data_IF_215396311501
#
_entry.id   IF_215396311501
#
_cell.length_a   1.000
_cell.length_b   1.000
_cell.length_c   1.000
_cell.angle_alpha   90.00
_cell.angle_beta   90.00
_cell.angle_gamma   90.00
#
_symmetry.space_group_name_H-M   'P 1'
#
loop_
_entity.id
_entity.type
_entity.pdbx_description
1 polymer ?
#
# COMPACT_ATOMS: atom_id res chain seq x y z
N UNK A 1 0.10 8.38 28.40
CA UNK A 1 1.15 7.67 28.74
C UNK A 1 0.76 6.72 30.18
N UNK A 2 0.95 5.38 30.21
CA UNK A 2 0.03 4.46 30.79
C UNK A 2 -0.01 4.31 32.43
N UNK A 3 0.32 5.16 33.29
CA UNK A 3 0.13 5.78 34.31
C UNK A 3 1.11 4.93 35.94
N UNK A 4 2.22 3.85 34.89
CA UNK A 4 3.00 3.25 35.71
C UNK A 4 3.90 3.40 35.90
N UNK A 5 4.87 3.01 36.62
CA UNK A 5 6.27 3.50 36.84
C UNK A 5 7.25 2.60 36.03
N UNK A 6 8.51 2.75 35.69
CA UNK A 6 9.29 2.24 34.29
C UNK A 6 9.83 0.61 35.27
N UNK A 7 9.74 0.64 36.99
CA UNK A 7 10.20 -0.50 37.69
C UNK A 7 8.82 -1.73 37.19
N UNK A 8 7.84 -0.66 37.23
CA UNK A 8 6.38 -1.27 36.89
C UNK A 8 6.62 -2.34 36.06
N UNK A 9 6.82 -1.34 34.58
CA UNK A 9 6.83 -2.05 33.11
C UNK A 9 7.81 -2.80 33.10
N UNK A 10 8.85 -2.57 33.87
CA UNK A 10 10.45 -4.08 33.22
C UNK A 10 9.96 -5.07 34.09
N UNK A 11 9.08 -4.99 35.50
CA UNK A 11 8.65 -6.52 36.23
C UNK A 11 7.83 -7.14 35.22
N UNK A 12 6.58 -6.80 34.55
CA UNK A 12 5.95 -7.48 33.92
C UNK A 12 6.39 -7.71 32.16
N UNK A 13 7.69 -7.37 31.59
CA UNK A 13 8.65 -7.64 31.08
C UNK A 13 8.95 -8.87 31.31
N UNK A 14 8.90 -8.99 32.59
CA UNK A 14 10.19 -10.32 33.07
C UNK A 14 9.62 -11.25 33.57
N UNK A 15 7.87 -11.15 33.36
CA UNK A 15 7.24 -11.86 33.89
C UNK A 15 7.02 -12.10 34.98
N UNK A 16 7.09 -11.02 36.06
CA UNK A 16 7.13 -11.27 37.21
C UNK A 16 5.77 -10.51 37.55
N UNK A 17 5.15 -9.76 37.01
CA UNK A 17 4.05 -9.19 37.19
C UNK A 17 2.63 -9.81 36.22
N UNK A 18 1.75 -9.88 36.17
CA UNK A 18 0.57 -10.07 34.69
C UNK A 18 0.43 -8.81 34.34
N UNK A 19 0.05 -8.90 33.15
CA UNK A 19 -0.55 -7.72 32.64
C UNK A 19 -2.09 -7.37 32.54
N UNK A 20 -2.75 -6.90 33.17
CA UNK A 20 -4.63 -6.92 32.64
C UNK A 20 -5.06 -6.60 31.67
N UNK A 21 -6.40 -6.74 31.87
CA UNK A 21 -6.86 -6.52 30.36
C UNK A 21 -6.87 -5.28 29.21
N UNK A 22 -7.22 -4.43 30.73
CA UNK A 22 -7.19 -3.04 30.24
C UNK A 22 -5.85 -2.47 29.87
N UNK A 23 -4.31 -2.94 30.58
CA UNK A 23 -2.84 -2.44 30.22
C UNK A 23 -2.60 -3.12 29.10
N UNK A 24 -2.96 -4.12 28.54
CA UNK A 24 -2.63 -4.87 27.49
C UNK A 24 -3.83 -4.11 26.10
N UNK A 25 -4.72 -3.87 26.34
CA UNK A 25 -5.50 -2.60 25.59
C UNK A 25 -4.62 -1.59 25.11
N UNK A 26 -4.13 -1.12 26.09
CA UNK A 26 -3.68 0.26 26.11
C UNK A 26 -2.28 0.18 25.62
N UNK A 27 -1.71 -0.90 26.16
CA UNK A 27 -0.56 -1.17 25.09
C UNK A 27 -0.57 -1.10 24.05
N UNK A 28 -1.60 -2.19 23.52
CA UNK A 28 -1.66 -2.34 21.92
C UNK A 28 -2.34 -0.88 21.42
N UNK A 29 -2.95 -0.20 21.99
CA UNK A 29 -3.36 0.98 21.01
C UNK A 29 -1.95 1.80 20.94
N UNK A 30 -1.05 1.94 21.81
CA UNK A 30 0.31 2.60 22.14
C UNK A 30 0.83 2.09 20.90
N UNK A 31 1.03 0.81 20.80
CA UNK A 31 2.34 0.05 19.73
C UNK A 31 1.96 0.05 18.63
N UNK A 32 0.35 0.19 18.14
CA UNK A 32 -0.56 -0.08 16.94
C UNK A 32 -0.16 -1.49 16.64
N UNK A 33 -0.71 -2.59 17.68
CA UNK A 33 -0.43 -3.91 17.74
C UNK A 33 -1.88 -4.31 17.98
N UNK A 34 -2.19 -5.69 18.05
CA UNK A 34 -3.45 -6.07 18.92
C UNK A 34 -2.62 -6.86 19.73
N UNK A 35 -4.08 -7.08 20.78
CA UNK A 35 -3.84 -7.90 22.14
C UNK A 35 -3.21 -9.00 22.38
N UNK A 36 -3.74 -9.85 20.71
CA UNK A 36 -3.35 -11.49 20.49
C UNK A 36 -1.49 -11.22 20.18
N UNK A 37 -1.15 -10.18 19.92
CA UNK A 37 0.07 -10.27 19.35
C UNK A 37 1.08 -10.11 20.77
N UNK A 38 0.62 -8.91 21.56
CA UNK A 38 1.50 -8.71 22.97
C UNK A 38 1.45 -9.85 23.37
N UNK A 39 0.35 -10.87 23.70
CA UNK A 39 0.14 -11.91 24.78
C UNK A 39 0.87 -13.17 23.88
N UNK A 40 1.30 -12.73 22.81
CA UNK A 40 2.08 -14.13 22.05
C UNK A 40 1.15 -15.29 21.38
N UNK A 41 -0.06 -14.70 20.76
CA UNK A 41 -1.17 -15.52 20.51
C UNK A 41 -0.93 -15.98 19.00
N UNK A 42 -0.06 -14.97 18.64
CA UNK A 42 0.50 -14.71 17.18
C UNK A 42 1.30 -14.06 16.69
N UNK A 43 2.21 -14.06 15.40
CA UNK A 43 3.51 -13.48 15.31
C UNK A 43 2.82 -12.15 14.80
N UNK A 44 1.43 -12.10 13.91
CA UNK A 44 1.27 -11.05 13.56
C UNK A 44 0.80 -9.74 14.42
N UNK A 45 1.91 -8.60 14.23
CA UNK A 45 1.93 -7.34 15.11
C UNK A 45 0.07 -6.95 14.80
N UNK A 46 -0.33 -6.65 13.96
CA UNK A 46 -1.64 -6.46 13.62
C UNK A 46 -2.34 -7.04 12.90
N UNK A 47 -4.11 -6.50 13.18
CA UNK A 47 -4.99 -7.32 12.28
C UNK A 47 -5.11 -6.76 10.81
N UNK A 48 -4.11 -5.99 9.98
CA UNK A 48 -3.89 -5.65 9.07
C UNK A 48 -3.76 -6.69 7.91
N UNK A 49 -4.81 -6.77 7.30
CA UNK A 49 -4.24 -7.61 6.27
C UNK A 49 -3.46 -7.02 4.69
N UNK A 50 -2.47 -7.79 4.43
CA UNK A 50 -1.23 -7.36 3.26
C UNK A 50 -1.67 -6.27 2.59
N UNK A 51 -3.01 -6.39 2.18
CA UNK A 51 -4.19 -6.04 1.15
C UNK A 51 -4.18 -4.02 1.89
N UNK A 52 -4.05 -3.66 2.75
CA UNK A 52 -4.17 -2.37 3.57
C UNK A 52 -3.07 -2.29 3.67
N UNK A 53 -2.18 -2.67 3.79
CA UNK A 53 -0.19 -2.23 3.96
C UNK A 53 0.25 -1.79 2.71
N UNK A 54 -0.19 -2.83 1.37
CA UNK A 54 0.59 -2.53 0.17
C UNK A 54 -0.62 -2.50 -0.61
N UNK A 55 0.06 -2.16 -2.23
CA UNK A 55 -0.75 -2.34 -2.70
C UNK A 55 -1.19 -3.31 -3.91
N UNK A 56 -1.90 -3.88 -3.87
CA UNK A 56 -2.33 -5.52 -4.94
C UNK A 56 -1.79 -5.38 -5.85
N UNK A 57 -1.04 -6.46 -6.46
CA UNK A 57 -0.79 -7.09 -7.54
C UNK A 57 -1.61 -7.14 -8.70
N UNK A 58 -0.75 -6.85 -10.02
CA UNK A 58 -1.77 -6.60 -11.25
C UNK A 58 -1.74 -8.07 -11.59
N UNK A 59 -2.69 -8.38 -12.07
CA UNK A 59 -2.73 -9.95 -12.74
C UNK A 59 -2.54 -9.57 -14.14
N UNK A 60 -2.03 -10.85 -14.77
CA UNK A 60 -1.24 -10.87 -16.68
C UNK A 60 -2.42 -10.24 -17.47
N UNK A 61 -3.65 -10.51 -17.12
CA UNK A 61 -4.85 -9.95 -17.91
C UNK A 61 -5.01 -8.51 -17.51
N UNK A 62 -4.49 -7.58 -16.69
CA UNK A 62 -4.73 -6.13 -16.45
C UNK A 62 -3.66 -5.41 -16.76
N UNK A 63 -2.35 -6.17 -16.95
CA UNK A 63 -1.41 -5.60 -17.39
C UNK A 63 -1.21 -5.49 -18.86
N UNK A 64 -1.96 -6.51 -19.88
CA UNK A 64 -2.49 -6.28 -20.69
C UNK A 64 -3.53 -5.15 -21.20
N UNK A 65 -4.34 -4.97 -20.03
CA UNK A 65 -5.47 -3.80 -20.45
C UNK A 65 -4.60 -2.66 -20.15
N UNK A 66 -3.60 -2.50 -19.47
CA UNK A 66 -3.09 -1.39 -19.68
C UNK A 66 -1.87 -1.18 -20.49
N UNK A 67 -1.38 -1.73 -20.92
CA UNK A 67 -0.42 -2.00 -22.24
C UNK A 67 -1.56 -1.12 -23.48
N UNK A 68 -2.62 -2.26 -23.95
CA UNK A 68 -3.65 -1.60 -24.97
C UNK A 68 -4.14 -0.23 -24.54
N UNK A 69 -4.24 -0.25 -23.47
CA UNK A 69 -4.47 1.60 -22.77
C UNK A 69 -3.54 2.51 -23.30
N UNK A 70 -2.28 2.26 -22.64
CA UNK A 70 -1.19 2.84 -23.20
C UNK A 70 -0.81 3.55 -24.70
N UNK A 71 -0.75 2.49 -25.73
CA UNK A 71 -0.88 2.45 -27.16
C UNK A 71 -1.79 2.87 -27.13
N UNK A 72 -3.18 3.04 -26.85
CA UNK A 72 -4.33 4.08 -27.00
C UNK A 72 -4.24 5.24 -26.76
N UNK A 73 -3.92 5.87 -25.64
CA UNK A 73 -3.05 6.77 -25.50
C UNK A 73 -2.56 7.56 -26.55
N UNK A 74 -1.20 6.61 -26.51
CA UNK A 74 0.30 7.35 -27.17
C UNK A 74 -0.63 7.59 -29.33
N UNK A 75 -0.88 6.97 -29.49
CA UNK A 75 -1.46 6.77 -30.50
C UNK A 75 -2.46 8.21 -31.10
N UNK A 76 -3.49 8.18 -29.55
CA UNK A 76 -4.07 9.87 -29.54
C UNK A 76 -3.71 11.16 -30.24
N UNK A 77 -2.39 10.99 -28.63
CA UNK A 77 -1.50 11.68 -28.75
C UNK A 77 -0.76 12.65 -30.24
N UNK A 78 0.02 11.23 -30.98
CA UNK A 78 0.62 10.99 -32.16
C UNK A 78 -0.51 11.56 -33.09
N UNK A 79 -1.82 11.08 -33.19
CA UNK A 79 -2.97 11.90 -34.18
C UNK A 79 -3.59 13.29 -33.94
N UNK A 80 -3.18 13.90 -32.86
CA UNK A 80 -3.78 15.29 -32.32
C UNK A 80 -3.01 15.95 -32.34
N UNK A 81 -1.27 15.83 -32.82
CA UNK A 81 -0.20 16.84 -32.81
C UNK A 81 0.15 17.27 -31.86
N UNK A 82 -0.42 16.44 -30.56
CA UNK A 82 -0.16 16.82 -29.03
C UNK A 82 1.20 16.63 -28.50
N UNK A 83 2.30 15.65 -29.49
CA UNK A 83 3.33 15.89 -29.39
C UNK A 83 4.18 16.28 -29.54
N UNK A 84 3.91 17.78 -29.47
CA UNK A 84 4.54 18.76 -29.77
C UNK A 84 4.82 19.51 -28.77
N UNK A 85 6.07 19.66 -27.98
CA UNK A 85 6.25 20.43 -26.68
C UNK A 85 6.53 21.62 -26.93
N UNK A 86 6.00 22.86 -26.56
CA UNK A 86 6.24 24.00 -26.97
C UNK A 86 6.29 24.36 -28.61
N UNK A 87 5.39 23.58 -29.58
CA UNK A 87 5.25 23.69 -30.50
C UNK A 87 6.58 23.10 -31.70
N UNK A 88 7.71 22.12 -31.16
CA UNK A 88 8.76 21.26 -31.18
C UNK A 88 8.31 19.96 -31.34
N UNK A 89 8.34 19.10 -32.51
CA UNK A 89 8.13 17.98 -31.90
C UNK A 89 9.40 17.03 -30.32
N UNK A 90 8.38 16.43 -29.65
CA UNK A 90 9.29 15.96 -29.23
C UNK A 90 10.54 14.97 -29.43
N UNK A 91 11.56 15.11 -28.74
CA UNK A 91 12.71 13.76 -29.20
C UNK A 91 12.24 12.63 -28.59
N UNK A 92 12.85 11.40 -29.24
CA UNK A 92 12.11 9.99 -28.66
C UNK A 92 12.70 9.69 -27.43
N UNK A 93 13.95 10.44 -26.80
CA UNK A 93 13.96 10.26 -25.60
C UNK A 93 13.29 10.60 -24.75
N UNK A 94 12.42 12.28 -25.41
CA UNK A 94 11.54 12.92 -24.10
C UNK A 94 10.34 11.72 -24.53
N UNK A 95 10.11 11.21 -25.40
CA UNK A 95 8.96 10.42 -25.68
C UNK A 95 9.09 8.99 -24.97
N UNK A 96 10.24 8.05 -24.90
CA UNK A 96 10.21 7.01 -24.28
C UNK A 96 10.61 7.89 -22.63
N UNK A 97 10.41 8.81 -21.96
CA UNK A 97 10.26 9.12 -20.86
C UNK A 97 8.84 9.54 -20.48
N UNK A 98 8.38 9.97 -21.60
CA UNK A 98 6.54 9.87 -20.97
C UNK A 98 6.03 8.78 -20.83
N UNK A 99 6.48 7.70 -22.15
CA UNK A 99 5.90 6.25 -21.94
C UNK A 99 5.83 5.62 -21.10
N UNK A 100 6.94 5.77 -20.67
CA UNK A 100 7.54 4.91 -18.96
C UNK A 100 6.52 5.54 -17.54
N UNK A 101 6.44 7.25 -17.63
CA UNK A 101 5.46 7.66 -17.00
C UNK A 101 4.10 7.13 -16.92
N UNK A 102 3.96 7.67 -18.36
CA UNK A 102 2.47 6.85 -18.39
C UNK A 102 2.09 5.65 -17.89
N UNK A 103 2.95 4.79 -18.28
CA UNK A 103 2.69 3.51 -17.67
C UNK A 103 2.92 3.20 -16.46
N UNK A 104 3.67 3.64 -15.57
CA UNK A 104 3.44 4.00 -14.19
C UNK A 104 2.06 4.32 -13.79
N UNK A 105 1.67 5.43 -14.08
CA UNK A 105 0.53 6.53 -13.29
C UNK A 105 -0.43 5.41 -13.88
N UNK A 106 -0.34 4.50 -14.94
CA UNK A 106 -1.81 3.65 -15.50
C UNK A 106 -1.67 2.27 -14.40
N UNK A 107 -0.50 1.84 -13.94
CA UNK A 107 -0.52 0.81 -12.89
C UNK A 107 -1.23 1.33 -11.89
N UNK A 108 -0.55 2.43 -11.24
CA UNK A 108 -0.40 2.51 -10.15
C UNK A 108 -2.02 3.15 -10.07
N UNK A 109 -2.95 3.93 -11.07
CA UNK A 109 -4.34 4.28 -11.13
C UNK A 109 -4.95 2.63 -11.07
N UNK A 110 -4.51 1.60 -11.15
CA UNK A 110 -5.37 0.53 -11.53
C UNK A 110 -4.84 -0.68 -10.32
N UNK A 111 -3.59 0.05 -9.64
CA UNK A 111 -3.51 -0.88 -8.55
C UNK A 111 -4.08 -0.17 -7.50
N UNK A 112 -4.29 1.34 -7.47
CA UNK A 112 -5.18 1.99 -6.03
C UNK A 112 -6.87 1.28 -6.52
N UNK A 113 -7.21 1.73 -8.01
CA UNK A 113 -8.89 1.12 -8.22
C UNK A 113 -8.58 -0.27 -7.86
N UNK A 114 -8.16 -1.09 -7.84
CA UNK A 114 -8.61 -2.80 -7.24
C UNK A 114 -8.29 -2.52 -5.65
N UNK A 115 -7.58 -1.80 -5.45
CA UNK A 115 -7.45 -1.69 -3.44
C UNK A 115 -8.58 -1.39 -3.18
N UNK A 116 -9.34 -0.57 -3.43
CA UNK A 116 -10.65 0.47 -3.22
C UNK A 116 -11.65 -0.09 -3.53
N UNK A 117 -11.86 -0.65 -4.73
CA UNK A 117 -13.08 -1.29 -5.34
C UNK A 117 -13.24 -2.99 -4.66
N UNK A 118 -12.15 -4.22 -4.47
CA UNK A 118 -12.00 -5.39 -4.64
C UNK A 118 -13.04 -5.68 -2.49
N UNK A 119 -13.59 -6.14 -2.96
CA UNK A 119 -14.70 -6.50 -1.76
C UNK A 119 -13.41 -7.30 -0.91
N UNK A 120 -13.80 -7.42 0.61
CA UNK A 120 -13.08 -8.02 1.62
C UNK A 120 -12.80 -9.69 1.37
N UNK A 121 -13.60 -10.20 1.04
CA UNK A 121 -14.22 -11.68 0.90
C UNK A 121 -12.92 -11.84 -0.38
N UNK A 122 -12.49 -11.24 -1.00
CA UNK A 122 -11.53 -11.22 -2.45
C UNK A 122 -10.41 -10.85 -2.10
N UNK A 123 -10.03 -10.24 -0.91
CA UNK A 123 -8.62 -9.80 -0.67
C UNK A 123 -7.70 -10.75 -0.59
N UNK A 124 -6.90 -11.09 -0.85
CA UNK A 124 -6.25 -12.30 -0.95
C UNK A 124 -4.56 -11.45 0.36
#
# INVERSE_FOLDING_TARGET
>A
MLGISAQYYYDIEKGKRNLSAEMATRLAEIFGVTTDYLLGRTDKPNDESDWDSKLPELTEKEERDIALKLEKILNQLDHENAVSFYGEPMDEETKEAMRISLESSLRLAKQLAKKKFTPKKYRK
#
